data_IF_463702892886
#
_entry.id   IF_463702892886
#
_cell.length_a   1.000
_cell.length_b   1.000
_cell.length_c   1.000
_cell.angle_alpha   90.00
_cell.angle_beta   90.00
_cell.angle_gamma   90.00
#
_symmetry.space_group_name_H-M   'P 1'
#
loop_
_entity.id
_entity.type
_entity.pdbx_description
1 polymer ?
#
# COMPACT_ATOMS: atom_id res chain seq x y z
N UNK A 1 -2.79 -4.91 -22.98
CA UNK A 1 -1.65 -5.27 -22.42
C UNK A 1 -1.12 -5.11 -21.11
N UNK A 2 -0.97 -6.11 -20.20
CA UNK A 2 -0.99 -5.52 -18.73
C UNK A 2 0.63 -4.97 -18.30
N UNK A 3 0.49 -3.98 -18.07
CA UNK A 3 1.57 -3.15 -17.73
C UNK A 3 2.33 -3.83 -16.41
N UNK A 4 3.68 -3.66 -16.64
CA UNK A 4 4.16 -4.15 -15.41
C UNK A 4 4.55 -3.06 -14.40
N UNK A 5 4.75 -3.33 -12.98
CA UNK A 5 4.92 -2.66 -12.04
C UNK A 5 5.89 -3.03 -10.73
N UNK A 6 6.19 -2.02 -9.93
CA UNK A 6 6.99 -2.38 -8.89
C UNK A 6 6.20 -1.82 -8.02
N UNK A 7 5.94 -2.85 -6.97
CA UNK A 7 4.34 -2.86 -5.70
C UNK A 7 4.97 -2.82 -4.26
N UNK A 8 4.90 -1.77 -3.34
CA UNK A 8 4.82 -2.38 -1.79
C UNK A 8 3.60 -2.67 -1.68
N UNK A 9 3.49 -3.21 -0.41
CA UNK A 9 2.17 -3.90 0.14
C UNK A 9 2.36 -3.42 1.69
N UNK A 10 1.44 -3.11 2.24
CA UNK A 10 1.20 -2.88 3.44
C UNK A 10 -0.14 -1.86 4.16
N UNK A 11 -0.02 -2.20 5.29
CA UNK A 11 -1.30 -0.70 5.91
C UNK A 11 -1.31 0.63 5.98
N UNK A 12 0.60 0.32 6.23
CA UNK A 12 1.02 1.82 6.12
C UNK A 12 0.55 2.88 7.33
N UNK A 13 -0.09 2.41 8.27
CA UNK A 13 -0.67 3.03 9.29
C UNK A 13 0.52 4.40 9.73
N UNK A 14 -0.09 5.63 10.01
CA UNK A 14 0.71 7.46 10.10
C UNK A 14 2.04 7.15 9.09
N UNK A 15 1.92 6.60 8.37
CA UNK A 15 3.34 6.55 7.18
C UNK A 15 4.55 6.95 7.67
N UNK A 16 5.04 6.18 9.06
CA UNK A 16 6.21 6.84 9.60
C UNK A 16 7.47 6.28 9.12
N UNK A 17 8.32 6.87 9.28
CA UNK A 17 10.05 6.78 9.02
C UNK A 17 10.26 5.34 7.79
N UNK A 18 10.03 4.41 8.55
CA UNK A 18 9.90 2.65 7.73
C UNK A 18 9.07 2.59 6.86
N UNK A 19 8.01 2.93 6.76
CA UNK A 19 6.89 3.43 5.33
C UNK A 19 7.58 4.01 4.42
N UNK A 20 8.22 5.70 4.76
CA UNK A 20 8.43 6.49 3.92
C UNK A 20 9.71 5.73 2.93
N UNK A 21 10.67 5.00 3.80
CA UNK A 21 11.91 4.58 2.91
C UNK A 21 11.33 3.12 2.14
N UNK A 22 10.48 2.17 2.87
CA UNK A 22 10.01 0.95 1.65
C UNK A 22 9.33 1.96 0.06
N UNK A 23 8.36 3.18 0.28
CA UNK A 23 7.68 4.03 -0.71
C UNK A 23 8.69 4.73 -1.70
N UNK A 24 9.53 5.26 -0.74
CA UNK A 24 10.96 5.81 -1.62
C UNK A 24 11.43 4.87 -2.56
N UNK A 25 12.20 3.51 -1.91
CA UNK A 25 12.31 2.52 -2.61
C UNK A 25 11.59 2.02 -3.58
N UNK A 26 10.22 1.91 -3.67
CA UNK A 26 9.67 1.72 -4.94
C UNK A 26 9.36 2.58 -5.96
N UNK A 27 9.16 3.60 -5.77
CA UNK A 27 9.43 4.72 -6.38
C UNK A 27 10.52 5.25 -7.18
N UNK A 28 11.93 4.69 -6.34
CA UNK A 28 13.27 4.65 -7.15
C UNK A 28 13.97 3.57 -7.96
N UNK A 29 12.49 2.29 -7.75
CA UNK A 29 12.96 1.20 -8.13
C UNK A 29 11.91 0.86 -9.52
N UNK A 30 11.03 1.68 -9.69
CA UNK A 30 10.11 2.30 -10.67
C UNK A 30 10.42 3.19 -11.81
N UNK A 31 10.86 4.07 -11.55
CA UNK A 31 11.89 5.31 -11.91
C UNK A 31 13.18 4.28 -13.13
N UNK A 32 13.77 3.33 -12.12
CA UNK A 32 15.33 3.06 -13.06
C UNK A 32 14.77 1.52 -13.94
N UNK A 33 13.90 1.37 -13.64
CA UNK A 33 12.60 0.16 -14.69
C UNK A 33 12.19 0.56 -15.91
N UNK A 34 11.77 1.66 -15.49
CA UNK A 34 10.90 2.63 -16.87
C UNK A 34 9.30 1.73 -16.13
N UNK A 35 8.96 1.49 -15.14
CA UNK A 35 7.94 0.90 -14.53
C UNK A 35 6.79 1.65 -13.78
N UNK A 36 5.36 1.26 -13.53
CA UNK A 36 4.45 1.95 -12.92
C UNK A 36 4.98 1.87 -11.73
N UNK A 37 4.64 2.69 -10.65
CA UNK A 37 4.95 2.31 -8.95
C UNK A 37 3.71 2.34 -8.59
N UNK A 38 2.91 1.15 -7.71
CA UNK A 38 2.20 0.72 -6.98
C UNK A 38 2.03 0.21 -5.79
N UNK A 39 1.43 1.75 -4.79
CA UNK A 39 1.05 0.89 -3.19
C UNK A 39 -0.10 0.76 -3.07
N UNK A 40 -0.05 -0.90 -2.29
CA UNK A 40 -1.27 -1.21 -2.10
C UNK A 40 -1.78 -1.44 -0.64
N UNK A 41 -2.88 -0.88 -0.21
CA UNK A 41 -2.94 -0.62 1.02
C UNK A 41 -4.39 -1.18 1.29
N UNK A 42 -4.83 -1.10 3.10
CA UNK A 42 -6.36 -1.49 2.83
C UNK A 42 -7.07 -0.28 3.52
N UNK A 43 -8.16 -0.63 3.47
CA UNK A 43 -9.29 0.60 4.37
C UNK A 43 -9.45 -0.19 5.38
N UNK A 44 -8.83 -0.89 6.10
CA UNK A 44 -9.24 -1.20 7.39
C UNK A 44 -8.14 -2.31 7.84
N UNK A 45 -7.81 -2.34 9.45
CA UNK A 45 -6.67 -3.21 9.94
C UNK A 45 -7.52 -4.73 9.50
N UNK A 46 -6.31 -5.30 9.04
CA UNK A 46 -6.63 -7.16 9.35
C UNK A 46 -7.19 -8.12 10.42
N UNK A 47 -7.36 -6.73 11.49
CA UNK A 47 -8.08 -7.42 12.85
C UNK A 47 -7.89 -5.82 13.49
N UNK A 48 -8.65 -6.43 14.67
CA UNK A 48 -9.24 -5.30 15.51
C UNK A 48 -8.23 -4.81 16.23
N UNK A 49 -7.49 -3.40 16.25
CA UNK A 49 -6.47 -2.87 16.67
C UNK A 49 -7.11 -1.98 17.41
N UNK A 50 -6.68 -1.47 18.41
CA UNK A 50 -6.47 -0.15 19.51
C UNK A 50 -5.39 0.63 18.86
N UNK A 51 -5.70 1.94 19.29
CA UNK A 51 -4.72 2.86 18.88
C UNK A 51 -3.93 2.96 17.27
N UNK A 52 -4.74 2.83 16.26
CA UNK A 52 -4.29 3.58 15.15
C UNK A 52 -3.96 4.84 15.20
N UNK A 53 -2.39 5.34 14.38
CA UNK A 53 -1.73 6.42 14.10
C UNK A 53 -2.54 7.39 13.29
N UNK A 54 -3.27 6.62 12.92
CA UNK A 54 -4.42 7.56 11.68
C UNK A 54 -5.40 7.00 11.40
N UNK A 55 -6.78 7.84 10.91
CA UNK A 55 -7.81 7.55 10.32
C UNK A 55 -7.25 7.20 8.86
N UNK A 56 -8.68 6.67 7.82
CA UNK A 56 -8.22 6.21 6.67
C UNK A 56 -8.00 7.35 5.62
N UNK A 57 -8.71 7.88 5.88
CA UNK A 57 -8.77 9.29 4.97
C UNK A 57 -7.25 10.69 5.63
N UNK A 58 -6.69 10.56 6.70
CA UNK A 58 -5.21 11.09 6.89
C UNK A 58 -4.20 10.17 6.34
N UNK A 59 -4.31 9.06 6.25
CA UNK A 59 -3.56 8.26 5.47
C UNK A 59 -3.47 8.16 4.45
N UNK A 60 -4.41 8.29 3.74
CA UNK A 60 -4.66 8.65 2.06
C UNK A 60 -3.93 9.78 1.73
N UNK A 61 -4.28 10.84 2.39
CA UNK A 61 -3.63 12.26 2.33
C UNK A 61 -2.32 11.97 2.90
N UNK A 62 -1.25 11.40 3.58
CA UNK A 62 -0.39 11.45 3.59
C UNK A 62 0.45 10.29 2.51
N UNK A 63 -0.31 9.09 1.94
CA UNK A 63 0.31 8.80 0.66
C UNK A 63 0.42 9.07 -0.24
N UNK A 64 -0.73 10.44 -0.47
CA UNK A 64 -0.79 11.44 -1.70
C UNK A 64 0.55 12.50 -2.12
N UNK A 65 1.19 12.61 -1.19
CA UNK A 65 2.48 13.26 -1.04
C UNK A 65 3.50 12.63 -1.46
N UNK A 66 2.99 11.60 -2.00
CA UNK A 66 4.45 10.98 -2.70
C UNK A 66 4.40 10.42 -3.87
N UNK A 67 5.26 10.39 -5.06
CA UNK A 67 5.00 10.97 -6.49
C UNK A 67 4.99 9.06 -6.81
N UNK A 68 3.74 8.50 -5.99
CA UNK A 68 2.92 6.79 -6.62
C UNK A 68 2.63 7.11 -8.05
N UNK A 69 2.35 6.45 -8.96
CA UNK A 69 1.70 7.06 -9.86
C UNK A 69 0.19 5.99 -9.72
N UNK A 70 0.18 4.98 -8.83
CA UNK A 70 -0.96 4.28 -8.24
C UNK A 70 -1.28 3.87 -6.92
N UNK A 71 -2.41 4.35 -5.74
CA UNK A 71 -2.72 3.96 -4.80
C UNK A 71 -4.04 3.10 -4.96
N UNK A 72 -3.38 1.59 -4.40
CA UNK A 72 -4.61 0.51 -4.96
C UNK A 72 -5.50 0.24 -3.32
N UNK A 73 -6.51 0.33 -3.53
CA UNK A 73 -6.96 0.26 -1.94
C UNK A 73 -7.74 -0.73 -2.00
N UNK A 74 -7.34 -1.78 -1.22
CA UNK A 74 -8.39 -3.37 -0.96
C UNK A 74 -9.18 -3.03 0.44
N UNK A 75 -10.58 -3.24 -0.14
CA UNK A 75 -11.49 -3.77 0.89
C UNK A 75 -11.07 -5.00 1.49
N UNK A 76 -10.92 -5.00 3.07
CA UNK A 76 -10.23 -5.64 3.57
C UNK A 76 -12.11 -6.27 4.34
N UNK A 77 -12.44 -7.65 3.50
CA UNK A 77 -13.54 -8.08 4.92
C UNK A 77 -13.13 -9.22 5.47
N UNK A 78 -14.05 -10.26 5.24
CA UNK A 78 -14.49 -11.79 6.19
C UNK A 78 -13.71 -12.46 4.47
N UNK A 79 -14.11 -12.01 4.10
CA UNK A 79 -14.02 -13.22 2.61
C UNK A 79 -12.20 -13.24 2.40
N UNK A 80 -12.09 -11.44 1.80
CA UNK A 80 -10.80 -11.51 1.73
C UNK A 80 -9.57 -11.91 2.65
N UNK A 81 -9.87 -12.11 4.13
CA UNK A 81 -8.82 -12.61 5.09
C UNK A 81 -8.64 -13.88 4.58
N UNK A 82 -9.62 -14.76 4.11
CA UNK A 82 -9.57 -16.44 3.83
C UNK A 82 -8.64 -16.41 2.85
N UNK A 83 -8.54 -15.74 2.17
CA UNK A 83 -7.46 -16.12 0.63
C UNK A 83 -6.40 -16.51 1.36
N UNK A 84 -6.13 -17.33 0.78
CA UNK A 84 -4.53 -17.95 0.79
C UNK A 84 -3.78 -17.28 0.22
N UNK A 85 -2.40 -18.00 0.99
CA UNK A 85 -0.89 -16.96 0.21
C UNK A 85 -0.99 -17.10 -1.59
N UNK A 86 -1.26 -18.13 -1.62
CA UNK A 86 -1.24 -18.67 -2.92
C UNK A 86 -1.88 -17.98 -3.97
N UNK A 87 -3.23 -17.68 -3.68
CA UNK A 87 -4.39 -17.27 -4.15
C UNK A 87 -3.94 -15.57 -4.29
N UNK A 88 -3.87 -14.68 -3.44
CA UNK A 88 -3.29 -13.62 -3.07
C UNK A 88 -2.24 -13.38 -4.20
N UNK A 89 -1.20 -14.17 -4.85
CA UNK A 89 0.17 -13.67 -5.65
C UNK A 89 -0.02 -14.05 -7.37
#
# INVERSE_FOLDING_TARGET
MKKKSVVTVGFFDGVHIGHKRLIEKVITEGKNKNLETVLLTFDRPPQPVSGLLSIFEERLELLKNFSLDKIEIIHFDKNFSKISPENFF
#
